data_IF_552491212733
#
_entry.id   IF_552491212733
#
_cell.length_a   1.000
_cell.length_b   1.000
_cell.length_c   1.000
_cell.angle_alpha   90.00
_cell.angle_beta   90.00
_cell.angle_gamma   90.00
#
_symmetry.space_group_name_H-M   'P 1'
#
loop_
_entity.id
_entity.type
_entity.pdbx_description
1 polymer ?
#
# COMPACT_ATOMS: atom_id res chain seq x y z
N UNK A 1 -15.24 31.81 -17.09
CA UNK A 1 -15.40 30.77 -17.70
C UNK A 1 -14.90 29.41 -16.07
N UNK A 2 -16.26 29.06 -15.83
CA UNK A 2 -16.02 28.35 -14.84
C UNK A 2 -14.95 26.89 -15.32
N UNK A 3 -13.51 26.96 -14.96
CA UNK A 3 -13.00 25.71 -14.82
C UNK A 3 -13.75 24.64 -14.39
N UNK A 4 -14.18 23.80 -15.28
CA UNK A 4 -15.40 22.51 -14.75
C UNK A 4 -13.57 21.85 -13.59
N UNK A 5 -14.33 21.63 -12.41
CA UNK A 5 -13.45 21.16 -11.24
C UNK A 5 -13.79 20.15 -11.59
N UNK A 6 -12.19 18.91 -11.64
CA UNK A 6 -12.00 17.48 -12.19
C UNK A 6 -12.64 16.56 -11.18
N UNK A 7 -14.71 16.21 -11.34
CA UNK A 7 -15.12 15.64 -10.28
C UNK A 7 -14.55 14.08 -9.59
N UNK A 8 -13.54 13.72 -10.75
CA UNK A 8 -12.67 12.22 -10.40
C UNK A 8 -11.22 13.09 -9.84
N UNK A 9 -11.01 12.26 -8.23
CA UNK A 9 -10.23 12.66 -7.46
C UNK A 9 -9.19 11.25 -8.06
N UNK A 10 -7.86 11.89 -8.62
CA UNK A 10 -7.17 11.00 -9.14
C UNK A 10 -5.97 10.67 -8.56
N UNK A 11 -6.30 10.28 -7.09
CA UNK A 11 -6.00 9.61 -5.95
C UNK A 11 -4.78 10.14 -5.61
N UNK A 12 -3.47 9.83 -5.15
CA UNK A 12 -2.25 10.55 -4.73
C UNK A 12 -1.28 10.71 -5.82
N UNK A 13 -0.66 11.88 -6.70
CA UNK A 13 0.00 12.09 -7.58
C UNK A 13 1.53 13.03 -6.95
N UNK A 14 2.27 12.28 -7.03
CA UNK A 14 3.58 12.51 -6.74
C UNK A 14 3.93 13.75 -7.78
N UNK A 15 4.03 13.61 -8.75
CA UNK A 15 4.69 13.82 -10.02
C UNK A 15 4.01 15.35 -10.70
N UNK A 16 2.96 15.80 -10.23
CA UNK A 16 1.60 16.97 -10.10
C UNK A 16 3.26 18.10 -9.50
N UNK A 17 3.08 18.82 -10.44
CA UNK A 17 3.63 20.71 -10.20
C UNK A 17 3.34 20.87 -8.77
N UNK A 18 4.37 21.16 -8.41
CA UNK A 18 3.91 21.75 -6.90
C UNK A 18 3.76 20.80 -5.48
N UNK A 19 3.48 19.70 -6.40
CA UNK A 19 3.78 18.26 -5.09
C UNK A 19 4.71 18.68 -4.13
N UNK A 20 6.06 18.59 -4.37
CA UNK A 20 6.86 18.52 -3.16
C UNK A 20 6.95 20.10 -2.42
N UNK A 21 6.17 20.84 -3.24
CA UNK A 21 6.11 22.37 -2.50
C UNK A 21 5.38 22.27 -1.09
N UNK A 22 3.72 21.43 -1.38
CA UNK A 22 2.88 21.35 -0.80
C UNK A 22 2.00 19.73 -0.89
N UNK A 23 2.69 18.92 -0.28
CA UNK A 23 1.89 17.51 -0.57
C UNK A 23 0.43 17.37 0.11
N UNK A 24 0.44 18.34 1.41
CA UNK A 24 -0.68 18.13 2.17
C UNK A 24 -1.99 18.52 1.33
N UNK A 25 -2.01 19.51 -0.02
CA UNK A 25 -3.21 19.76 -0.34
C UNK A 25 -3.60 18.94 -1.11
N UNK A 26 -3.00 17.31 -1.50
CA UNK A 26 -3.80 16.51 -2.45
C UNK A 26 -4.37 15.64 -1.08
N UNK A 27 -3.33 15.90 -0.02
CA UNK A 27 -3.88 14.56 0.77
C UNK A 27 -5.13 15.22 1.79
N UNK A 28 -5.12 16.56 1.67
CA UNK A 28 -6.31 17.13 2.53
C UNK A 28 -7.68 16.75 1.13
N UNK A 29 -7.56 17.49 0.01
CA UNK A 29 -8.24 17.01 -0.93
C UNK A 29 -9.24 15.31 -1.08
N UNK A 30 -8.17 14.60 -1.20
CA UNK A 30 -8.40 12.72 -1.12
C UNK A 30 -8.83 13.06 0.81
N UNK A 31 -8.63 12.96 1.75
CA UNK A 31 -9.24 12.78 2.56
C UNK A 31 -10.87 13.41 3.07
N UNK A 32 -10.68 14.58 2.48
CA UNK A 32 -12.41 15.25 2.08
C UNK A 32 -13.29 14.56 1.43
N UNK A 33 -13.01 14.08 -0.03
CA UNK A 33 -13.66 13.62 -1.32
C UNK A 33 -13.85 12.01 -1.08
N UNK A 34 -12.63 11.47 -1.22
CA UNK A 34 -12.41 9.80 -0.85
C UNK A 34 -11.30 9.38 -0.43
N UNK A 35 -11.82 9.44 0.88
CA UNK A 35 -11.21 8.94 1.73
C UNK A 35 -10.10 7.71 1.93
N UNK A 36 -10.83 6.76 1.44
CA UNK A 36 -10.71 5.33 0.84
C UNK A 36 -10.89 5.05 -0.63
N UNK A 37 -9.56 5.87 -1.17
CA UNK A 37 -9.98 5.51 -2.60
C UNK A 37 -8.94 4.44 -2.78
N UNK A 38 -9.96 3.54 -4.21
CA UNK A 38 -9.25 2.36 -4.86
C UNK A 38 -8.80 2.90 -5.82
N UNK A 39 -7.14 3.45 -6.09
CA UNK A 39 -6.31 3.73 -7.12
C UNK A 39 -6.86 2.71 -8.46
N UNK A 40 -6.79 3.01 -9.85
CA UNK A 40 -6.46 2.67 -11.22
C UNK A 40 -5.11 1.39 -10.97
N UNK A 41 -4.27 1.88 -10.22
CA UNK A 41 -3.26 1.04 -10.31
C UNK A 41 -3.18 -0.10 -9.62
N UNK A 42 -4.45 -0.28 -8.62
CA UNK A 42 -4.67 -1.63 -8.19
C UNK A 42 -4.72 -1.24 -6.91
N UNK A 43 -3.93 -0.46 -5.72
CA UNK A 43 -3.51 -0.59 -4.69
C UNK A 43 -5.01 0.05 -3.76
N UNK A 44 -5.50 0.15 -2.56
CA UNK A 44 -6.36 1.09 -1.87
C UNK A 44 -5.47 2.16 -1.40
N UNK A 45 -6.18 3.43 -1.26
CA UNK A 45 -5.02 4.53 -0.75
C UNK A 45 -6.04 4.53 0.51
N UNK A 46 -5.75 4.84 1.66
CA UNK A 46 -6.21 5.40 3.04
C UNK A 46 -5.62 6.31 3.78
N UNK A 47 -6.65 7.47 4.08
CA UNK A 47 -5.44 8.87 4.07
C UNK A 47 -6.30 9.10 5.29
N UNK A 48 -7.49 8.88 5.54
CA UNK A 48 -7.44 9.48 7.47
C UNK A 48 -7.17 7.96 8.71
N UNK A 49 -6.73 9.19 9.61
CA UNK A 49 -5.92 8.66 10.84
C UNK A 49 -6.93 7.43 11.14
N UNK A 50 -8.23 8.00 11.80
CA UNK A 50 -9.11 6.28 12.16
C UNK A 50 -8.83 5.33 11.21
N UNK A 51 -9.04 5.67 9.88
CA UNK A 51 -9.21 3.93 9.43
C UNK A 51 -7.77 3.22 8.88
N UNK A 52 -6.64 3.90 9.55
CA UNK A 52 -5.65 3.26 9.03
C UNK A 52 -4.81 3.15 10.11
N UNK A 53 -5.26 3.84 11.50
CA UNK A 53 -5.21 3.40 13.07
C UNK A 53 -5.86 1.55 13.44
N UNK A 54 -7.16 1.86 12.59
CA UNK A 54 -8.12 0.60 13.08
C UNK A 54 -7.33 -0.48 11.97
N UNK A 55 -7.11 -0.05 10.54
CA UNK A 55 -6.69 -1.37 9.65
C UNK A 55 -5.62 -1.54 10.57
N UNK A 56 -4.09 -1.37 10.79
CA UNK A 56 -2.92 -1.52 11.05
C UNK A 56 -3.34 -2.88 12.76
N UNK A 57 -4.41 -2.43 13.27
CA UNK A 57 -4.98 -3.31 14.43
C UNK A 57 -5.56 -3.84 14.60
N UNK A 58 -6.16 -4.18 13.18
CA UNK A 58 -7.03 -5.45 12.61
C UNK A 58 -6.51 -6.72 12.57
N UNK A 59 -7.31 -7.69 13.44
CA UNK A 59 -6.64 -9.27 13.25
C UNK A 59 -6.99 -9.61 12.28
N UNK A 60 -5.82 -10.49 11.10
CA UNK A 60 -5.79 -11.28 9.50
C UNK A 60 -5.80 -10.09 8.96
N UNK A 61 -5.17 -8.87 8.78
CA UNK A 61 -4.45 -8.15 8.06
C UNK A 61 -2.82 -8.97 8.00
N UNK A 62 -2.16 -8.73 6.67
CA UNK A 62 -0.91 -9.51 6.27
C UNK A 62 -0.19 -8.08 6.06
N UNK A 63 1.13 -7.82 6.28
CA UNK A 63 2.08 -7.39 5.12
C UNK A 63 2.83 -8.46 3.93
N UNK A 64 2.87 -9.58 4.25
CA UNK A 64 3.12 -10.25 3.49
C UNK A 64 1.99 -11.22 2.40
N UNK A 65 1.84 -10.61 0.92
CA UNK A 65 1.98 -10.41 -0.31
C UNK A 65 0.99 -12.04 -0.40
N UNK A 66 1.91 -12.85 0.19
CA UNK A 66 0.85 -14.20 -0.13
C UNK A 66 0.37 -15.11 0.67
N UNK A 67 -0.15 -14.03 1.63
CA UNK A 67 -1.20 -14.23 2.91
C UNK A 67 -2.49 -13.34 2.40
N UNK A 68 -2.28 -12.34 1.27
CA UNK A 68 -3.47 -11.55 0.68
C UNK A 68 -4.22 -12.29 -0.07
N UNK A 69 -5.22 -12.00 0.28
CA UNK A 69 -6.63 -12.39 -1.06
C UNK A 69 -6.26 -11.56 -2.54
N UNK A 70 -5.87 -11.70 -3.21
CA UNK A 70 -5.85 -10.38 -4.43
C UNK A 70 -6.97 -10.88 -5.71
N UNK A 71 -7.31 -9.88 -6.19
CA UNK A 71 -8.00 -10.41 -7.45
C UNK A 71 -6.68 -9.87 -8.67
N UNK A 72 -6.45 -10.94 -9.43
CA UNK A 72 -5.42 -11.28 -10.40
C UNK A 72 -3.49 -11.20 -10.03
N UNK A 73 -3.13 -11.29 -10.69
CA UNK A 73 -1.36 -10.95 -10.16
C UNK A 73 -1.13 -10.13 -9.62
N UNK A 74 -0.37 -10.34 -8.39
CA UNK A 74 0.08 -9.97 -7.50
C UNK A 74 1.01 -8.71 -8.19
N UNK A 75 1.65 -7.50 -7.22
CA UNK A 75 2.84 -6.40 -8.05
C UNK A 75 4.26 -7.53 -8.05
N UNK A 76 4.34 -8.58 -7.46
CA UNK A 76 5.82 -9.68 -7.69
C UNK A 76 5.44 -10.25 -8.84
N UNK A 77 4.22 -10.84 -8.92
CA UNK A 77 4.20 -12.18 -10.08
C UNK A 77 3.99 -10.74 -11.47
N UNK A 78 3.41 -9.46 -11.49
CA UNK A 78 3.35 -8.74 -12.74
C UNK A 78 4.54 -8.01 -12.64
N UNK A 79 6.00 -7.99 -12.10
CA UNK A 79 7.14 -7.71 -12.19
C UNK A 79 8.06 -8.83 -12.19
N UNK A 80 7.92 -9.91 -11.85
CA UNK A 80 8.33 -10.70 -12.61
C UNK A 80 8.09 -11.57 -14.08
N UNK A 81 7.28 -11.63 -13.89
CA UNK A 81 6.61 -11.62 -15.70
C UNK A 81 7.37 -10.92 -16.55
N UNK A 82 7.08 -9.21 -16.31
CA UNK A 82 8.24 -8.05 -16.92
C UNK A 82 9.73 -8.37 -17.05
N UNK A 83 10.40 -9.26 -15.65
CA UNK A 83 11.38 -9.78 -16.12
C UNK A 83 11.87 -10.97 -16.71
N UNK A 84 10.48 -11.74 -17.18
CA UNK A 84 10.75 -13.15 -17.64
C UNK A 84 10.77 -14.16 -16.34
N UNK A 85 10.45 -13.90 -15.18
CA UNK A 85 10.78 -15.05 -13.78
C UNK A 85 9.12 -15.85 -14.03
N UNK A 86 9.69 -16.82 -13.16
CA UNK A 86 8.88 -17.61 -12.68
C UNK A 86 7.79 -17.31 -11.85
N UNK A 87 6.13 -17.24 -12.70
CA UNK A 87 5.46 -16.49 -11.76
C UNK A 87 5.14 -16.98 -10.27
N UNK A 88 5.05 -17.96 -10.41
CA UNK A 88 5.07 -18.98 -9.17
C UNK A 88 6.04 -18.58 -7.86
N UNK A 89 7.21 -18.48 -8.63
CA UNK A 89 8.48 -18.80 -7.61
C UNK A 89 8.70 -17.13 -6.73
N UNK A 90 7.59 -16.24 -7.76
CA UNK A 90 7.69 -14.80 -7.16
C UNK A 90 6.40 -14.75 -6.05
N UNK A 91 5.02 -15.39 -6.37
CA UNK A 91 3.93 -15.43 -5.13
C UNK A 91 4.53 -16.22 -4.41
N UNK A 92 5.62 -17.45 -3.60
CA UNK A 92 5.94 -17.90 -2.93
C UNK A 92 7.17 -17.47 -2.17
N UNK A 93 7.79 -16.43 -2.90
CA UNK A 93 8.54 -15.91 -2.15
C UNK A 93 8.48 -15.00 -0.72
N UNK A 94 9.34 -15.28 0.48
CA UNK A 94 9.12 -14.69 1.77
C UNK A 94 10.40 -13.79 1.95
N UNK A 95 10.10 -12.80 2.67
CA UNK A 95 11.05 -11.90 2.89
C UNK A 95 11.48 -12.60 4.14
N UNK A 96 13.06 -12.11 4.26
CA UNK A 96 13.93 -12.19 5.84
C UNK A 96 13.87 -10.83 6.19
N UNK A 97 13.46 -9.50 5.60
CA UNK A 97 13.47 -8.46 6.25
C UNK A 97 12.17 -8.24 7.51
N UNK A 98 12.60 -8.45 8.38
CA UNK A 98 11.34 -7.80 9.56
C UNK A 98 10.22 -7.02 9.50
N UNK A 99 10.56 -6.36 8.84
CA UNK A 99 9.35 -5.33 8.17
C UNK A 99 8.85 -5.89 7.29
N UNK A 100 8.53 -6.69 6.76
CA UNK A 100 8.10 -7.30 5.90
C UNK A 100 7.74 -9.10 5.88
N UNK A 101 7.41 -8.93 7.72
CA UNK A 101 7.16 -11.14 7.83
C UNK A 101 5.65 -10.80 8.77
N UNK A 102 4.84 -11.85 8.87
CA UNK A 102 4.21 -11.68 9.69
C UNK A 102 4.30 -12.61 10.93
N UNK A 103 3.41 -12.33 11.86
CA UNK A 103 3.57 -13.38 13.36
C UNK A 103 3.71 -14.91 12.72
N UNK A 104 4.16 -15.79 13.63
CA UNK A 104 5.17 -15.60 14.38
C UNK A 104 6.47 -15.07 14.53
N UNK A 105 7.28 -15.22 13.27
CA UNK A 105 8.55 -14.60 12.96
C UNK A 105 8.94 -13.59 12.85
N UNK A 106 7.58 -12.79 13.03
CA UNK A 106 8.05 -11.26 13.27
C UNK A 106 8.26 -10.58 14.52
N UNK A 107 7.48 -11.40 15.39
CA UNK A 107 7.35 -11.40 17.27
C UNK A 107 8.51 -12.04 17.32
N UNK A 108 9.02 -12.94 16.78
CA UNK A 108 10.24 -13.42 17.64
C UNK A 108 11.81 -12.40 17.56
N UNK A 109 11.51 -11.88 16.01
CA UNK A 109 13.31 -11.46 15.64
C UNK A 109 13.06 -9.97 16.51
N UNK A 110 11.58 -9.33 16.41
CA UNK A 110 11.41 -7.84 17.29
C UNK A 110 11.68 -8.69 18.58
N UNK A 111 11.62 -9.63 19.47
CA UNK A 111 11.98 -10.09 21.00
C UNK A 111 13.36 -9.90 20.80
N UNK A 112 13.96 -10.33 19.52
CA UNK A 112 15.75 -10.50 19.82
C UNK A 112 16.43 -8.95 19.84
N UNK A 113 15.71 -8.32 18.51
CA UNK A 113 15.98 -6.90 18.64
C UNK A 113 16.25 -6.08 19.36
N UNK A 114 15.07 -6.09 20.21
CA UNK A 114 14.24 -4.78 21.25
C UNK A 114 15.50 -4.97 22.48
N UNK A 115 16.31 -5.94 22.79
CA UNK A 115 16.74 -6.73 23.72
C UNK A 115 18.23 -5.38 23.66
N UNK A 116 18.61 -5.15 22.61
CA UNK A 116 19.94 -4.74 22.38
C UNK A 116 19.77 -2.77 22.71
#
# INVERSE_FOLDING_TARGET
>A
MAADTPTEVIGLNPFEPGFFDDPYAQYASIREHDPIHRSPLGPWLITRWEDVHTLLRTPGTSVEERNMVMEGPSRREQLAQLRGEEPEAARNFRSLAILNIDPPDHTRIRRLVSKA
#
